data_IF_799321951340
#
_entry.id   IF_799321951340
#
_cell.length_a   1.000
_cell.length_b   1.000
_cell.length_c   1.000
_cell.angle_alpha   90.00
_cell.angle_beta   90.00
_cell.angle_gamma   90.00
#
_symmetry.space_group_name_H-M   'P 1'
#
loop_
_entity.id
_entity.type
_entity.pdbx_description
1 polymer ?
#
# COMPACT_ATOMS: atom_id res chain seq x y z
N UNK A 1 -27.02 21.47 -4.24
CA UNK A 1 -25.66 21.19 -3.79
C UNK A 1 -25.47 22.12 -2.27
N UNK A 2 -25.67 22.47 -1.13
CA UNK A 2 -25.50 22.62 0.14
C UNK A 2 -24.59 23.22 0.46
N UNK A 3 -24.79 24.83 0.35
CA UNK A 3 -23.30 25.57 0.33
C UNK A 3 -22.65 25.48 1.35
N UNK A 4 -23.05 25.53 2.35
CA UNK A 4 -22.48 25.12 4.01
C UNK A 4 -21.86 23.27 3.79
N UNK A 5 -22.33 22.45 2.85
CA UNK A 5 -21.49 21.39 3.13
C UNK A 5 -20.42 21.73 2.10
N UNK A 6 -20.54 22.04 0.82
CA UNK A 6 -19.08 22.57 -0.08
C UNK A 6 -18.33 23.37 0.72
N UNK A 7 -18.69 24.12 2.12
CA UNK A 7 -17.34 24.76 2.54
C UNK A 7 -17.32 24.05 3.91
N UNK A 8 -17.66 22.78 4.23
CA UNK A 8 -16.87 22.09 5.76
C UNK A 8 -16.12 21.53 4.85
N UNK A 9 -16.57 20.58 3.13
CA UNK A 9 -15.71 19.73 2.62
C UNK A 9 -14.17 20.42 2.24
N UNK A 10 -14.39 21.59 1.82
CA UNK A 10 -13.25 22.36 0.88
C UNK A 10 -12.10 22.82 2.31
N UNK A 11 -12.97 22.93 3.52
CA UNK A 11 -12.21 22.95 4.97
C UNK A 11 -11.34 22.10 5.30
N UNK A 12 -12.03 21.19 5.31
CA UNK A 12 -11.46 19.49 5.71
C UNK A 12 -10.49 18.87 4.89
N UNK A 13 -10.21 19.46 3.13
CA UNK A 13 -9.26 19.28 2.65
C UNK A 13 -7.90 20.30 2.73
N UNK A 14 -8.49 21.43 3.18
CA UNK A 14 -7.71 22.75 3.72
C UNK A 14 -6.48 22.11 5.00
N UNK A 15 -7.38 21.55 6.04
CA UNK A 15 -6.30 21.32 6.78
C UNK A 15 -5.77 19.71 6.40
N UNK A 16 -6.37 19.13 5.54
CA UNK A 16 -5.30 17.71 5.52
C UNK A 16 -4.27 18.35 4.88
N UNK A 17 -4.30 19.04 3.92
CA UNK A 17 -3.11 19.91 2.84
C UNK A 17 -2.36 20.50 4.24
N UNK A 18 -2.90 21.32 4.86
CA UNK A 18 -1.83 21.93 5.94
C UNK A 18 -0.88 21.02 6.78
N UNK A 19 -1.98 20.16 7.57
CA UNK A 19 -1.05 18.30 8.04
C UNK A 19 -0.47 17.94 7.64
N UNK A 20 -0.47 17.55 6.10
CA UNK A 20 0.30 17.11 5.44
C UNK A 20 1.82 17.33 4.94
N UNK A 21 1.35 19.06 4.75
CA UNK A 21 2.71 20.15 4.61
C UNK A 21 3.58 20.35 5.75
N UNK A 22 2.71 20.23 6.81
CA UNK A 22 3.63 20.64 7.97
C UNK A 22 4.45 19.15 8.73
N UNK A 23 3.94 18.01 8.39
CA UNK A 23 4.43 17.00 8.15
C UNK A 23 5.88 16.52 7.07
N UNK A 24 5.57 17.47 6.29
CA UNK A 24 6.90 17.86 5.36
C UNK A 24 8.18 18.10 5.68
N UNK A 25 7.96 18.79 6.93
CA UNK A 25 9.24 19.26 7.22
C UNK A 25 9.67 18.45 8.84
N UNK A 26 9.07 18.09 9.50
CA UNK A 26 8.88 17.10 10.55
C UNK A 26 9.33 15.97 10.22
N UNK A 27 9.06 15.31 8.28
CA UNK A 27 9.54 14.18 8.09
C UNK A 27 10.80 14.15 7.17
N UNK A 28 10.89 15.10 6.22
CA UNK A 28 12.06 15.26 5.25
C UNK A 28 13.33 16.44 5.94
N UNK A 29 12.78 16.81 6.82
CA UNK A 29 14.09 17.98 7.57
C UNK A 29 15.26 17.16 8.25
N UNK A 30 15.35 16.04 7.68
CA UNK A 30 16.45 14.90 8.81
C UNK A 30 17.27 14.26 7.42
N UNK A 31 16.37 13.80 5.97
CA UNK A 31 17.60 13.35 5.20
C UNK A 31 16.29 13.48 3.55
N UNK A 32 16.06 14.51 3.38
CA UNK A 32 15.69 15.02 1.63
C UNK A 32 16.52 13.94 0.91
N UNK A 33 17.54 13.65 1.02
CA UNK A 33 18.53 12.90 0.02
C UNK A 33 17.53 11.22 -0.57
N UNK A 34 16.53 10.91 0.65
CA UNK A 34 16.15 9.63 0.34
C UNK A 34 14.86 9.73 -0.07
N UNK A 35 14.19 11.39 -0.87
CA UNK A 35 12.92 11.22 -1.26
C UNK A 35 12.96 10.71 -2.59
N UNK A 36 14.13 11.24 -3.39
CA UNK A 36 14.50 11.03 -4.47
C UNK A 36 16.13 10.65 -5.11
N UNK A 37 16.15 9.32 -5.10
CA UNK A 37 17.15 8.99 -5.27
C UNK A 37 17.60 8.30 -7.20
N UNK A 38 17.88 9.49 -7.76
CA UNK A 38 17.34 8.73 -9.23
C UNK A 38 18.98 8.49 -9.75
N UNK A 39 19.58 6.96 -9.54
CA UNK A 39 20.62 6.55 -9.96
C UNK A 39 19.83 5.46 -10.85
N UNK A 40 20.50 5.34 -12.59
CA UNK A 40 19.81 4.53 -12.90
C UNK A 40 20.98 3.31 -13.63
N UNK A 41 20.76 2.59 -12.57
CA UNK A 41 21.34 0.93 -12.48
C UNK A 41 20.42 0.08 -13.14
N UNK A 42 21.20 -0.62 -14.02
CA UNK A 42 20.40 -1.93 -14.74
C UNK A 42 20.14 -2.92 -13.96
N UNK A 43 20.86 -3.30 -12.70
CA UNK A 43 21.16 -4.50 -12.00
C UNK A 43 19.89 -4.18 -11.03
N UNK A 44 20.08 -3.18 -10.01
CA UNK A 44 18.69 -2.92 -9.51
C UNK A 44 17.32 -2.99 -9.97
N UNK A 45 17.66 -2.43 -11.35
CA UNK A 45 16.43 -2.46 -12.14
C UNK A 45 15.93 -4.10 -12.36
N UNK A 46 16.36 -4.68 -13.08
CA UNK A 46 15.93 -5.81 -13.11
C UNK A 46 15.72 -6.45 -11.89
N UNK A 47 16.51 -6.60 -10.71
CA UNK A 47 15.77 -7.09 -9.65
C UNK A 47 14.37 -6.57 -9.12
N UNK A 48 13.87 -5.24 -9.23
CA UNK A 48 12.66 -4.39 -8.74
C UNK A 48 11.55 -5.07 -9.68
N UNK A 49 11.90 -4.93 -11.61
CA UNK A 49 11.22 -5.65 -12.38
C UNK A 49 10.97 -7.60 -12.11
N UNK A 50 11.96 -7.58 -11.64
CA UNK A 50 11.53 -9.91 -11.03
C UNK A 50 10.48 -9.66 -10.13
N UNK A 51 10.91 -8.44 -8.98
CA UNK A 51 10.05 -8.74 -7.63
C UNK A 51 8.71 -8.35 -8.32
N UNK A 52 8.71 -7.96 -8.73
CA UNK A 52 7.08 -6.90 -9.33
C UNK A 52 6.46 -8.26 -9.90
N UNK A 53 6.96 -8.99 -10.58
CA UNK A 53 6.64 -10.07 -11.52
C UNK A 53 6.21 -11.36 -10.42
N UNK A 54 7.24 -11.65 -9.31
CA UNK A 54 7.23 -12.45 -8.68
C UNK A 54 5.68 -11.83 -7.74
N UNK A 55 5.72 -11.00 -7.22
CA UNK A 55 4.59 -10.80 -5.96
C UNK A 55 3.31 -10.67 -7.01
N UNK A 56 2.95 -10.58 -8.43
CA UNK A 56 2.06 -10.09 -9.10
C UNK A 56 1.91 -11.60 -9.32
N UNK A 57 2.68 -12.64 -9.66
CA UNK A 57 2.29 -14.21 -9.69
C UNK A 57 1.59 -14.75 -8.19
N UNK A 58 2.52 -14.79 -7.05
CA UNK A 58 2.26 -14.68 -5.51
C UNK A 58 1.20 -14.43 -5.43
N UNK A 59 0.57 -13.24 -5.70
CA UNK A 59 -1.00 -12.55 -5.64
C UNK A 59 -1.87 -13.42 -6.05
N UNK A 60 -1.46 -13.67 -7.26
CA UNK A 60 -3.43 -14.56 -7.92
C UNK A 60 -2.68 -16.26 -7.39
N UNK A 61 -1.67 -16.83 -7.51
CA UNK A 61 -1.68 -17.83 -6.45
C UNK A 61 -2.03 -17.92 -5.50
N UNK A 62 -2.13 -16.94 -4.20
CA UNK A 62 -3.04 -16.80 -2.94
C UNK A 62 -4.33 -16.86 -3.26
N UNK A 63 -4.92 -15.92 -3.67
CA UNK A 63 -6.56 -15.33 -4.43
C UNK A 63 -6.76 -16.11 -5.20
N UNK A 64 -6.18 -17.26 -5.78
CA UNK A 64 -6.74 -18.42 -6.67
C UNK A 64 -6.71 -19.93 -5.72
N UNK A 65 -6.18 -19.88 -5.03
CA UNK A 65 -5.94 -21.26 -4.50
C UNK A 65 -6.41 -20.96 -2.72
N UNK A 66 -6.20 -19.93 -2.14
CA UNK A 66 -5.92 -19.88 -0.94
C UNK A 66 -7.49 -19.07 -0.36
N UNK A 67 -7.48 -18.28 -1.36
CA UNK A 67 -9.72 -17.38 -1.45
C UNK A 67 -10.28 -18.35 -1.32
N UNK A 68 -11.10 -18.39 -0.84
CA UNK A 68 -12.54 -19.08 -1.48
C UNK A 68 -13.54 -17.86 -1.72
N UNK A 69 -14.76 -18.76 -2.31
CA UNK A 69 -15.60 -18.07 -2.61
C UNK A 69 -16.34 -16.90 -0.99
N UNK A 70 -16.39 -17.56 0.10
CA UNK A 70 -16.96 -17.71 1.37
C UNK A 70 -15.79 -16.39 1.25
N UNK A 71 -14.59 -16.26 1.59
CA UNK A 71 -13.27 -15.14 1.77
C UNK A 71 -14.32 -13.92 0.65
N UNK A 72 -14.02 -14.70 -0.11
CA UNK A 72 -14.78 -13.34 -1.35
C UNK A 72 -15.26 -12.63 -1.06
N UNK A 73 -16.78 -13.06 -0.55
CA UNK A 73 -17.95 -12.45 -0.26
C UNK A 73 -17.92 -11.55 1.58
N UNK A 74 -17.17 -11.99 1.88
CA UNK A 74 -16.91 -11.00 3.33
C UNK A 74 -15.58 -9.53 2.54
N UNK A 75 -14.61 -9.62 1.61
CA UNK A 75 -14.36 -8.45 1.31
C UNK A 75 -15.11 -7.69 0.20
N UNK A 76 -16.35 -8.12 0.20
CA UNK A 76 -17.14 -7.24 -0.78
C UNK A 76 -17.44 -5.80 -0.18
N UNK A 77 -17.05 -5.98 1.29
CA UNK A 77 -17.19 -4.43 1.79
C UNK A 77 -15.65 -3.82 2.34
N UNK A 78 -15.51 -4.05 1.43
CA UNK A 78 -13.97 -3.23 1.40
C UNK A 78 -14.39 -1.87 0.96
N UNK A 79 -13.76 -0.61 1.11
CA UNK A 79 -14.21 0.67 0.90
C UNK A 79 -13.26 0.47 -0.69
N UNK A 80 -12.29 0.36 -0.98
CA UNK A 80 -11.70 0.28 -2.59
C UNK A 80 -12.18 -0.64 -3.42
N UNK A 81 -13.21 -1.70 -2.79
CA UNK A 81 -13.84 -2.67 -3.95
C UNK A 81 -14.94 -2.41 -4.00
N UNK A 82 -15.88 -1.54 -2.91
CA UNK A 82 -17.11 -1.12 -3.18
C UNK A 82 -17.09 0.16 -3.69
N UNK A 83 -15.80 0.88 -4.02
CA UNK A 83 -15.84 2.02 -4.85
C UNK A 83 -15.77 1.58 -6.57
N UNK A 84 -15.08 0.09 -6.76
CA UNK A 84 -15.33 -0.40 -7.55
C UNK A 84 -16.74 -0.38 -8.35
N UNK A 85 -17.27 -0.72 -7.33
CA UNK A 85 -19.20 -1.09 -7.63
C UNK A 85 -19.75 0.08 -7.45
N UNK A 86 -19.35 0.76 -6.98
CA UNK A 86 -20.25 2.09 -6.88
C UNK A 86 -20.10 3.28 -7.28
N UNK A 87 -20.44 3.64 -8.60
CA UNK A 87 -19.98 5.34 -9.48
C UNK A 87 -19.80 6.66 -8.79
N UNK A 88 -20.60 6.51 -7.45
CA UNK A 88 -20.33 7.50 -6.47
C UNK A 88 -19.38 7.91 -6.00
N UNK A 89 -18.67 6.79 -5.32
CA UNK A 89 -17.52 6.97 -4.97
C UNK A 89 -16.23 6.87 -5.10
N UNK A 90 -16.15 7.45 -6.42
CA UNK A 90 -14.70 7.79 -7.12
C UNK A 90 -13.93 8.25 -6.44
N UNK A 91 -13.94 9.79 -5.33
CA UNK A 91 -13.07 9.86 -4.57
C UNK A 91 -11.94 8.82 -3.73
N UNK A 92 -12.70 7.89 -3.00
CA UNK A 92 -12.15 7.09 -2.15
C UNK A 92 -10.95 6.41 -3.52
N UNK A 93 -11.25 5.69 -4.86
CA UNK A 93 -10.63 5.21 -5.31
C UNK A 93 -8.67 6.22 -6.19
N UNK A 94 -9.25 7.91 -6.11
CA UNK A 94 -8.41 8.57 -6.69
C UNK A 94 -7.82 9.43 -5.84
N UNK A 95 -8.04 9.90 -4.29
CA UNK A 95 -7.78 10.35 -3.77
C UNK A 95 -6.98 9.53 -2.05
N UNK A 96 -8.50 8.97 -1.64
CA UNK A 96 -7.67 8.53 -0.17
C UNK A 96 -7.14 7.02 -0.46
N UNK A 97 -6.95 6.30 -2.05
CA UNK A 97 -6.21 4.88 -1.85
C UNK A 97 -4.88 5.68 -2.11
N UNK A 98 -4.96 6.58 -3.05
CA UNK A 98 -3.16 7.26 -3.28
C UNK A 98 -2.78 7.86 -1.88
N UNK A 99 -3.63 8.50 -1.18
CA UNK A 99 -2.92 8.78 -0.29
C UNK A 99 -2.40 8.02 0.69
N UNK A 100 -3.19 7.46 1.09
CA UNK A 100 -2.22 5.95 1.87
C UNK A 100 -1.89 5.43 1.41
N UNK A 101 -1.53 4.93 0.30
CA UNK A 101 -0.43 4.45 -0.26
C UNK A 101 1.04 5.45 0.22
N UNK A 102 0.87 6.96 -0.11
CA UNK A 102 2.01 7.42 0.08
C UNK A 102 2.55 7.72 1.64
N UNK A 103 1.08 7.68 2.80
CA UNK A 103 1.34 7.52 4.09
C UNK A 103 1.89 6.15 4.59
N UNK A 104 2.04 5.22 4.23
CA UNK A 104 2.12 3.87 4.70
C UNK A 104 3.38 3.83 4.34
N UNK A 105 4.42 4.24 2.85
CA UNK A 105 5.61 3.72 2.26
C UNK A 105 6.11 5.31 3.27
N UNK A 106 5.48 6.57 3.46
CA UNK A 106 6.32 7.26 4.52
C UNK A 106 6.51 6.39 5.46
N UNK A 107 5.62 6.16 6.45
CA UNK A 107 5.86 5.34 7.53
C UNK A 107 6.68 4.16 7.92
N UNK A 108 6.49 2.88 6.69
CA UNK A 108 7.29 1.87 6.76
C UNK A 108 8.59 1.90 5.90
N UNK A 109 8.63 2.92 4.82
CA UNK A 109 9.62 2.88 4.06
C UNK A 109 10.68 4.03 5.17
N UNK A 110 10.14 5.53 4.85
CA UNK A 110 11.08 6.67 5.44
C UNK A 110 11.35 6.59 6.57
N UNK A 111 10.31 6.08 7.42
CA UNK A 111 10.84 7.04 8.85
C UNK A 111 11.19 5.42 9.19
N UNK A 112 10.93 4.14 9.37
CA UNK A 112 11.00 3.11 9.44
C UNK A 112 12.74 2.02 9.03
N UNK A 113 12.78 2.60 8.23
CA UNK A 113 13.99 2.09 7.72
C UNK A 113 15.43 3.10 7.96
N UNK A 114 15.03 4.60 7.73
CA UNK A 114 16.21 5.61 8.08
C UNK A 114 16.34 5.09 10.10
N UNK A 115 14.91 5.61 10.91
CA UNK A 115 15.33 5.43 12.04
C UNK A 115 15.85 4.14 12.82
N UNK A 116 15.83 2.57 11.71
CA UNK A 116 16.73 1.41 12.08
C UNK A 116 18.21 2.04 11.61
N UNK A 117 18.49 2.17 10.82
CA UNK A 117 19.58 2.54 10.08
C UNK A 117 20.43 3.41 10.72
N UNK A 118 19.84 4.54 10.79
CA UNK A 118 20.64 5.50 11.96
C UNK A 118 20.47 5.83 13.28
N UNK A 119 19.59 5.36 13.71
CA UNK A 119 19.36 5.42 15.04
C UNK A 119 20.06 4.18 15.68
N UNK A 120 19.54 3.15 14.95
CA UNK A 120 20.11 1.71 15.41
C UNK A 120 21.43 1.48 15.42
N UNK A 121 21.51 1.71 14.02
CA UNK A 121 23.00 0.96 13.22
C UNK A 121 23.20 0.19 13.20
N UNK A 122 22.22 -0.84 12.54
CA UNK A 122 21.31 -1.95 11.90
C UNK A 122 21.92 -1.79 10.49
N UNK A 123 22.38 -2.84 9.73
CA UNK A 123 22.64 -3.42 8.36
C UNK A 123 21.21 -3.13 7.76
N UNK A 124 21.02 -2.28 6.18
CA UNK A 124 19.82 -2.13 5.24
C UNK A 124 19.71 -3.20 5.60
N UNK A 125 19.65 -4.52 5.47
CA UNK A 125 19.33 -5.64 5.29
C UNK A 125 18.26 -5.77 6.28
N UNK A 126 18.73 -6.05 7.41
CA UNK A 126 18.00 -6.24 8.88
C UNK A 126 17.14 -4.52 8.95
N UNK A 127 17.38 -3.99 8.54
CA UNK A 127 16.29 -2.81 8.26
C UNK A 127 15.07 -2.89 7.59
N UNK A 128 15.47 -3.64 6.19
CA UNK A 128 14.31 -3.84 5.54
C UNK A 128 13.66 -4.74 6.14
N UNK A 129 14.22 -5.95 6.29
CA UNK A 129 13.22 -6.85 7.27
C UNK A 129 12.70 -7.16 7.91
N UNK A 130 12.72 -5.70 9.24
CA UNK A 130 12.39 -5.78 10.24
C UNK A 130 11.10 -4.45 9.98
N UNK A 131 11.15 -3.75 8.75
CA UNK A 131 10.39 -2.55 8.27
C UNK A 131 9.37 -3.56 7.37
N UNK A 132 9.80 -4.65 6.61
CA UNK A 132 8.55 -5.54 6.15
C UNK A 132 7.95 -6.15 7.15
N UNK A 133 8.36 -6.83 8.62
CA UNK A 133 7.80 -7.43 9.33
C UNK A 133 6.52 -6.28 10.07
N UNK A 134 7.15 -5.16 10.40
CA UNK A 134 6.14 -4.10 11.05
C UNK A 134 4.84 -3.78 10.08
N UNK A 135 5.36 -3.80 8.82
CA UNK A 135 4.01 -3.03 7.61
C UNK A 135 3.70 -4.49 7.57
N UNK A 136 4.13 -5.76 7.30
CA UNK A 136 3.03 -6.84 7.42
C UNK A 136 2.17 -6.70 8.82
N UNK A 137 2.44 -6.88 10.02
CA UNK A 137 1.71 -6.96 10.83
C UNK A 137 0.54 -5.36 11.03
N UNK A 138 0.99 -4.58 10.67
CA UNK A 138 0.09 -3.43 10.45
C UNK A 138 -1.24 -3.49 9.96
N UNK A 139 -1.00 -5.45 8.86
CA UNK A 139 -2.43 -5.57 8.40
C UNK A 139 -3.31 -6.45 9.38
N UNK A 140 -2.90 -6.29 10.49
CA UNK A 140 -3.51 -7.45 11.31
C UNK A 140 -5.21 -7.06 11.67
N UNK A 141 -5.38 -5.93 11.46
CA UNK A 141 -6.93 -4.81 11.01
C UNK A 141 -7.80 -5.39 10.16
N UNK A 142 -6.91 -6.63 9.15
CA UNK A 142 -8.03 -7.22 8.27
C UNK A 142 -8.12 -8.41 9.00
N UNK A 143 -7.52 -8.92 10.17
CA UNK A 143 -8.05 -10.17 11.12
C UNK A 143 -9.81 -9.57 11.63
N UNK A 144 -9.19 -8.33 12.92
CA UNK A 144 -10.58 -7.96 13.39
C UNK A 144 -11.99 -6.98 11.94
N UNK A 145 -11.39 -6.67 11.02
CA UNK A 145 -12.68 -6.74 10.16
C UNK A 145 -13.35 -7.85 9.60
N UNK A 146 -12.77 -8.96 8.74
CA UNK A 146 -13.31 -9.97 8.26
C UNK A 146 -12.91 -11.01 9.14
N UNK A 147 -12.61 -10.93 10.21
CA UNK A 147 -12.80 -12.58 11.05
C UNK A 147 -12.71 -13.74 10.23
N UNK A 148 -11.63 -13.73 9.52
CA UNK A 148 -11.47 -14.57 8.08
C UNK A 148 -9.61 -14.66 8.04
N UNK A 149 -9.22 -16.14 8.49
CA UNK A 149 -7.86 -16.51 8.74
C UNK A 149 -7.07 -16.46 7.29
N UNK A 150 -8.02 -17.07 6.30
CA UNK A 150 -7.29 -17.11 4.88
C UNK A 150 -7.27 -15.58 4.46
N UNK A 151 -8.02 -14.62 4.46
CA UNK A 151 -8.14 -13.26 4.05
C UNK A 151 -6.58 -12.74 5.14
N UNK A 152 -6.28 -12.53 6.44
CA UNK A 152 -5.32 -12.17 7.21
C UNK A 152 -4.27 -12.93 6.77
N UNK A 153 -4.19 -13.77 6.36
CA UNK A 153 -3.17 -14.97 6.18
C UNK A 153 -2.28 -14.52 4.92
N UNK A 154 -3.23 -14.47 4.04
CA UNK A 154 -3.06 -13.94 2.45
C UNK A 154 -2.49 -12.37 2.15
N UNK A 155 -3.01 -11.57 3.22
CA UNK A 155 -2.94 -10.17 3.37
C UNK A 155 -1.25 -10.04 3.93
N UNK A 156 -0.96 -10.61 4.96
CA UNK A 156 0.11 -10.69 5.92
C UNK A 156 1.20 -10.89 4.88
N UNK A 157 1.19 -12.40 4.17
CA UNK A 157 2.52 -12.77 3.56
C UNK A 157 2.80 -11.81 2.63
N UNK A 158 1.52 -10.94 1.65
CA UNK A 158 1.94 -10.67 0.29
C UNK A 158 2.32 -8.77 1.10
N UNK A 159 1.73 -8.35 1.69
CA UNK A 159 2.54 -7.26 2.40
C UNK A 159 3.61 -6.96 2.99
N UNK A 160 4.31 -8.75 3.71
CA UNK A 160 5.85 -9.07 3.61
C UNK A 160 6.55 -8.87 2.66
N UNK A 161 6.30 -9.36 1.53
CA UNK A 161 7.00 -9.48 0.31
C UNK A 161 7.16 -8.34 -0.11
N UNK A 162 5.88 -7.47 -0.30
CA UNK A 162 5.62 -6.04 -0.76
C UNK A 162 6.41 -5.35 0.08
N UNK A 163 6.69 -5.36 0.94
CA UNK A 163 7.87 -4.80 1.98
C UNK A 163 9.02 -4.91 1.85
N UNK A 164 9.34 -6.22 1.60
CA UNK A 164 10.55 -6.64 1.34
C UNK A 164 11.42 -5.63 -0.44
N UNK A 165 10.20 -5.40 -1.03
CA UNK A 165 10.72 -5.33 -2.17
C UNK A 165 10.66 -3.87 -2.31
N UNK A 166 9.39 -3.33 -1.50
CA UNK A 166 9.99 -1.46 -1.53
C UNK A 166 10.57 -1.07 -0.79
N UNK A 167 10.88 -2.08 0.38
CA UNK A 167 12.93 -1.29 0.94
C UNK A 167 13.97 -1.92 1.02
N UNK A 168 14.10 -2.43 -0.75
CA UNK A 168 14.89 -2.58 -1.70
C UNK A 168 14.75 -1.45 -2.26
N UNK A 169 13.84 -0.99 -3.30
CA UNK A 169 13.63 0.08 -3.91
C UNK A 169 14.02 1.36 -3.23
N UNK A 170 13.41 1.43 -1.85
CA UNK A 170 13.82 2.74 -1.32
C UNK A 170 15.18 2.78 -1.03
N UNK A 171 16.32 1.98 -0.61
CA UNK A 171 17.62 2.27 -0.48
C UNK A 171 18.17 2.40 -1.84
N UNK A 172 18.06 1.85 -3.37
CA UNK A 172 18.19 2.12 -4.32
C UNK A 172 17.52 3.37 -5.14
N UNK A 173 16.78 3.42 -4.99
CA UNK A 173 15.69 4.86 -6.03
C UNK A 173 14.98 5.46 -5.16
N UNK A 174 15.09 5.31 -4.17
CA UNK A 174 14.05 6.62 -2.92
C UNK A 174 12.57 6.09 -2.64
N UNK A 175 11.65 7.30 -2.58
CA UNK A 175 9.96 7.00 -2.03
C UNK A 175 9.41 6.92 -3.10
N UNK A 176 9.55 7.50 -4.25
CA UNK A 176 8.36 7.61 -5.28
C UNK A 176 8.54 6.79 -6.06
N UNK A 177 9.20 5.82 -5.92
CA UNK A 177 9.19 4.58 -7.08
C UNK A 177 8.38 3.55 -6.04
N UNK A 178 9.03 3.62 -4.70
CA UNK A 178 8.07 2.61 -3.56
C UNK A 178 6.57 2.86 -3.83
N UNK A 179 5.83 3.94 -3.83
CA UNK A 179 4.69 4.68 -3.45
C UNK A 179 4.06 4.38 -5.03
N UNK A 180 4.92 4.25 -6.47
CA UNK A 180 3.94 3.77 -7.38
C UNK A 180 3.92 2.15 -7.33
N UNK A 181 4.59 1.47 -6.93
CA UNK A 181 4.42 0.06 -7.00
C UNK A 181 3.77 -0.22 -5.69
N UNK A 182 3.45 0.30 -4.84
CA UNK A 182 3.08 -0.30 -3.60
C UNK A 182 1.10 -0.15 -4.25
N UNK A 183 1.01 1.48 -4.74
CA UNK A 183 -0.18 1.98 -5.16
C UNK A 183 -0.31 0.74 -6.50
N UNK A 184 0.37 0.54 -7.79
CA UNK A 184 0.10 -0.59 -8.72
C UNK A 184 -0.58 -1.79 -7.93
N UNK A 185 0.64 -2.42 -7.50
CA UNK A 185 0.44 -4.06 -6.88
C UNK A 185 -1.01 -3.77 -6.07
N UNK A 186 -1.48 -2.71 -5.05
CA UNK A 186 -2.67 -2.83 -4.27
C UNK A 186 -3.81 -2.89 -5.10
N UNK A 187 -3.60 -1.97 -6.03
CA UNK A 187 -4.57 -1.55 -6.97
C UNK A 187 -5.10 -2.81 -7.85
N UNK A 188 -4.10 -3.41 -7.95
CA UNK A 188 -4.17 -4.72 -9.10
C UNK A 188 -4.65 -5.39 -8.44
N UNK A 189 -4.56 -5.78 -7.23
CA UNK A 189 -5.64 -7.04 -6.15
C UNK A 189 -6.36 -6.69 -6.12
N UNK A 190 -7.06 -5.32 -5.73
CA UNK A 190 -8.56 -5.22 -5.57
C UNK A 190 -9.35 -5.35 -6.68
N UNK A 191 -8.76 -5.28 -7.64
CA UNK A 191 -9.47 -5.07 -9.02
C UNK A 191 -9.62 -6.51 -9.50
N UNK A 192 -8.56 -7.34 -9.25
CA UNK A 192 -8.93 -8.67 -9.25
C UNK A 192 -9.62 -9.56 -8.81
N UNK A 193 -10.13 -9.02 -7.51
CA UNK A 193 -10.90 -9.31 -6.62
C UNK A 193 -12.40 -9.08 -7.62
N UNK A 194 -12.08 -7.31 -7.06
CA UNK A 194 -13.40 -6.86 -8.28
C UNK A 194 -14.60 -7.72 -9.08
N UNK A 195 -12.78 -8.08 -10.25
CA UNK A 195 -13.93 -9.19 -11.65
C UNK A 195 -13.94 -10.18 -10.71
N UNK A 196 -13.30 -10.93 -9.92
CA UNK A 196 -14.09 -12.26 -9.70
C UNK A 196 -15.26 -11.97 -9.11
N UNK A 197 -15.81 -10.76 -8.21
CA UNK A 197 -16.92 -11.06 -7.66
C UNK A 197 -18.01 -10.80 -8.80
N UNK A 198 -17.83 -9.64 -9.96
CA UNK A 198 -18.37 -9.64 -10.76
C UNK A 198 -18.99 -10.73 -11.83
N UNK A 199 -17.80 -11.74 -12.45
CA UNK A 199 -18.09 -13.06 -12.96
C UNK A 199 -18.90 -13.96 -12.11
N UNK A 200 -18.69 -13.59 -10.63
CA UNK A 200 -19.62 -15.20 -9.74
C UNK A 200 -21.01 -14.50 -9.91
N UNK A 201 -21.22 -13.32 -9.73
CA UNK A 201 -22.61 -12.55 -9.92
C UNK A 201 -23.48 -12.66 -10.84
N UNK A 202 -23.17 -12.97 -12.15
CA UNK A 202 -23.74 -13.02 -13.06
C UNK A 202 -24.11 -14.46 -13.68
N UNK A 203 -23.37 -15.30 -13.02
CA UNK A 203 -23.46 -16.81 -13.08
C UNK A 203 -24.53 -17.50 -11.97
N UNK A 204 -25.40 -16.29 -11.42
CA UNK A 204 -26.71 -16.66 -10.11
C UNK A 204 -27.64 -15.79 -11.23
#
# INVERSE_FOLDING_TARGET
>A
MNYDLLKRHNKDILIIVVVLSSLIPLFFGYNVQNIIIFSFNSIPFLYVISGIVLLFLLGRIIFSKIIDEKSISKMKGHELIESFINKNEKWVKWVIFPLTMVMEELLFRFYAIIVIIDLINLNSILAILISSSIFSIYHIHFWFRYHDFRIFLSYLILSFFLGVLNGYVFIHNGLIPCVLIHYGMAFELYFYLYRKFYAESQKR
#
